data_IF_661092923355
#
_entry.id   IF_661092923355
#
_cell.length_a   1.000
_cell.length_b   1.000
_cell.length_c   1.000
_cell.angle_alpha   90.00
_cell.angle_beta   90.00
_cell.angle_gamma   90.00
#
_symmetry.space_group_name_H-M   'P 1'
#
loop_
_entity.id
_entity.type
_entity.pdbx_description
1 polymer ?
#
# COMPACT_ATOMS: atom_id res chain seq x y z
N UNK A 1 -3.71 25.36 -12.31
CA UNK A 1 -3.10 24.39 -11.04
C UNK A 1 -4.37 23.25 -10.95
N UNK A 2 -4.53 22.05 -11.98
CA UNK A 2 -5.53 21.56 -11.44
C UNK A 2 -5.19 20.76 -9.97
N UNK A 3 -6.26 20.90 -9.58
CA UNK A 3 -5.84 19.86 -8.00
C UNK A 3 -6.24 18.71 -8.17
N UNK A 4 -5.67 17.68 -7.57
CA UNK A 4 -5.17 16.19 -7.97
C UNK A 4 -6.67 15.83 -7.34
N UNK A 5 -7.64 15.24 -8.05
CA UNK A 5 -8.82 15.07 -8.09
C UNK A 5 -8.76 13.40 -7.73
N UNK A 6 -9.77 12.46 -6.63
CA UNK A 6 -9.49 11.88 -6.06
C UNK A 6 -10.94 11.20 -5.82
N UNK A 7 -11.34 10.09 -6.76
CA UNK A 7 -12.60 9.75 -6.20
C UNK A 7 -12.65 7.96 -5.67
N UNK A 8 -13.84 7.70 -5.13
CA UNK A 8 -13.95 6.36 -4.23
C UNK A 8 -14.18 5.64 -5.63
N UNK A 9 -13.25 4.45 -5.57
CA UNK A 9 -12.97 3.35 -6.41
C UNK A 9 -13.42 1.77 -6.20
N UNK A 10 -13.96 0.98 -6.93
CA UNK A 10 -14.67 0.09 -6.39
C UNK A 10 -12.98 -1.11 -6.83
N UNK A 11 -12.32 -2.32 -5.65
CA UNK A 11 -12.08 -2.94 -5.60
C UNK A 11 -12.35 -4.38 -5.59
N UNK A 12 -11.38 -5.31 -6.17
CA UNK A 12 -12.05 -6.85 -5.91
C UNK A 12 -13.40 -6.88 -6.14
N UNK A 13 -13.96 -6.96 -7.77
CA UNK A 13 -14.94 -6.70 -8.39
C UNK A 13 -16.04 -5.64 -8.08
N UNK A 14 -15.51 -4.93 -6.60
CA UNK A 14 -16.63 -4.09 -6.21
C UNK A 14 -16.83 -4.22 -4.68
N UNK A 15 -16.65 -5.85 -4.14
CA UNK A 15 -16.84 -6.32 -3.07
C UNK A 15 -16.33 -5.07 -1.33
N UNK A 16 -15.22 -4.37 -1.94
CA UNK A 16 -14.64 -3.12 -1.54
C UNK A 16 -14.34 -2.00 -2.27
N UNK A 17 -14.47 -0.83 -1.72
CA UNK A 17 -14.11 0.29 -2.05
C UNK A 17 -13.49 0.98 -1.23
N UNK A 18 -12.07 1.98 -2.17
CA UNK A 18 -11.32 2.46 -1.28
C UNK A 18 -11.06 4.41 -2.05
N UNK A 19 -10.27 5.10 -1.48
CA UNK A 19 -10.94 6.77 -2.13
C UNK A 19 -9.12 7.21 -2.09
N UNK A 20 -8.76 7.36 -3.15
CA UNK A 20 -7.19 7.84 -3.64
C UNK A 20 -7.56 8.59 -4.93
N UNK A 21 -6.18 9.13 -5.11
CA UNK A 21 -6.01 10.35 -6.41
C UNK A 21 -5.93 9.28 -7.34
N UNK A 22 -6.78 10.18 -8.84
CA UNK A 22 -6.42 9.55 -10.30
C UNK A 22 -5.92 9.28 -10.77
N UNK A 23 -4.54 9.97 -10.08
CA UNK A 23 -3.39 9.48 -11.00
C UNK A 23 -2.71 8.39 -11.23
N UNK A 24 -3.36 7.86 -10.00
CA UNK A 24 -2.93 6.12 -10.17
C UNK A 24 -4.07 5.20 -10.85
N UNK A 25 -3.10 4.56 -11.89
CA UNK A 25 -3.80 3.67 -12.80
C UNK A 25 -3.76 2.19 -12.23
N UNK A 26 -5.16 1.70 -12.86
CA UNK A 26 -5.10 0.81 -12.44
C UNK A 26 -4.01 -0.49 -13.55
N UNK A 27 -3.16 -1.65 -13.26
CA UNK A 27 -2.31 -2.71 -14.22
C UNK A 27 -2.46 -3.25 -14.48
N UNK A 28 -3.37 -4.51 -13.69
CA UNK A 28 -4.81 -5.15 -14.10
C UNK A 28 -5.00 -5.68 -15.89
N UNK A 29 -4.66 -4.71 -16.39
CA UNK A 29 -4.93 -4.82 -17.87
C UNK A 29 -3.54 -4.75 -18.89
N UNK A 30 -2.46 -4.34 -18.19
CA UNK A 30 -0.98 -4.22 -18.76
C UNK A 30 -0.56 -5.56 -17.81
N UNK A 31 -0.36 -6.29 -16.62
CA UNK A 31 0.24 -7.31 -16.26
C UNK A 31 -1.11 -8.24 -15.51
N UNK A 32 -0.50 -9.35 -15.61
CA UNK A 32 -1.44 -10.30 -14.33
C UNK A 32 -1.40 -10.34 -12.74
N UNK A 33 -2.28 -9.38 -12.12
CA UNK A 33 -2.23 -9.28 -10.68
C UNK A 33 -2.95 -10.38 -10.21
N UNK A 34 -2.37 -11.12 -9.07
CA UNK A 34 -2.94 -11.94 -8.02
C UNK A 34 -4.35 -11.61 -8.05
N UNK A 35 -5.57 -12.78 -7.89
CA UNK A 35 -6.92 -11.92 -7.69
C UNK A 35 -6.95 -11.52 -5.84
N UNK A 36 -5.93 -11.92 -5.04
CA UNK A 36 -5.96 -11.11 -4.01
C UNK A 36 -5.33 -9.70 -3.85
N UNK A 37 -4.71 -9.50 -4.50
CA UNK A 37 -4.07 -8.25 -4.97
C UNK A 37 -4.53 -7.15 -6.11
N UNK A 38 -4.23 -5.49 -5.45
CA UNK A 38 -5.20 -4.74 -6.66
C UNK A 38 -3.93 -4.07 -6.21
N UNK A 39 -3.48 -3.65 -8.11
CA UNK A 39 -2.23 -2.77 -7.63
C UNK A 39 -2.29 -1.68 -8.75
N UNK A 40 -2.02 -0.53 -8.09
CA UNK A 40 -2.01 0.97 -8.82
C UNK A 40 -1.10 1.87 -8.87
N UNK A 41 -0.65 2.58 -9.82
CA UNK A 41 0.28 3.22 -10.29
C UNK A 41 0.54 4.62 -10.76
N UNK A 42 1.27 5.15 -10.23
CA UNK A 42 1.72 6.24 -10.99
C UNK A 42 2.88 6.56 -11.92
N UNK A 43 2.90 6.23 -13.43
CA UNK A 43 3.59 6.23 -13.97
C UNK A 43 4.69 7.45 -14.56
N UNK A 44 4.17 8.55 -13.86
CA UNK A 44 4.78 10.03 -13.69
C UNK A 44 5.73 10.13 -12.68
N UNK A 45 5.26 9.12 -11.75
CA UNK A 45 6.51 9.78 -10.33
C UNK A 45 6.72 8.17 -9.90
N UNK A 46 6.19 7.34 -10.44
CA UNK A 46 6.70 5.11 -10.22
C UNK A 46 6.70 5.64 -9.01
N UNK A 47 5.31 5.59 -8.11
CA UNK A 47 4.39 5.76 -7.05
C UNK A 47 4.02 4.41 -7.32
N UNK A 48 3.52 3.54 -6.66
CA UNK A 48 2.40 2.91 -6.53
C UNK A 48 1.71 2.58 -4.94
N UNK A 49 0.33 2.01 -5.11
CA UNK A 49 -0.31 2.08 -4.19
C UNK A 49 -1.07 0.87 -4.18
N UNK A 50 -0.82 -0.60 -3.47
CA UNK A 50 -1.33 -1.70 -3.51
C UNK A 50 -2.30 -2.39 -2.31
N UNK A 51 -3.48 -2.90 -2.84
CA UNK A 51 -4.41 -3.27 -1.63
C UNK A 51 -4.13 -4.96 -2.05
N UNK A 52 -4.17 -5.43 -0.76
CA UNK A 52 -3.55 -7.14 -0.40
C UNK A 52 -4.62 -8.01 0.42
N UNK A 53 -5.09 -8.80 0.09
CA UNK A 53 -5.69 -9.85 0.97
C UNK A 53 -5.18 -10.93 1.48
N UNK A 54 -4.58 -11.06 2.72
CA UNK A 54 -3.69 -11.93 3.29
C UNK A 54 -4.97 -12.93 4.01
N UNK A 55 -4.40 -13.71 4.62
CA UNK A 55 -4.72 -15.29 5.77
C UNK A 55 -4.36 -14.34 7.26
N UNK A 56 -5.46 -13.94 8.09
CA UNK A 56 -5.41 -13.50 9.26
C UNK A 56 -4.15 -14.57 9.99
N UNK A 57 -2.81 -13.03 10.42
CA UNK A 57 -1.87 -13.69 11.12
C UNK A 57 -1.85 -14.07 12.54
N UNK A 58 -2.47 -15.29 13.29
CA UNK A 58 -2.80 -15.36 14.55
C UNK A 58 -1.44 -15.07 15.17
N UNK A 59 -0.38 -15.80 15.02
CA UNK A 59 1.19 -15.39 15.96
C UNK A 59 1.73 -13.82 16.03
N UNK A 60 0.97 -12.79 15.18
CA UNK A 60 0.48 -11.47 15.47
C UNK A 60 0.46 -10.83 16.15
N UNK A 61 0.40 -10.25 17.33
CA UNK A 61 -0.43 -9.09 18.26
C UNK A 61 -0.68 -7.93 17.43
N UNK A 62 -2.09 -7.30 17.75
CA UNK A 62 -2.35 -5.99 17.12
C UNK A 62 -1.49 -5.09 17.04
N UNK A 63 -0.75 -4.78 18.17
CA UNK A 63 0.32 -3.76 17.75
C UNK A 63 1.24 -4.53 17.58
N UNK A 64 1.79 -3.20 16.53
CA UNK A 64 3.22 -3.63 16.01
C UNK A 64 3.32 -4.36 14.93
N UNK A 65 1.61 -4.98 13.83
CA UNK A 65 1.16 -5.95 13.19
C UNK A 65 1.89 -5.37 11.97
N UNK A 66 1.26 -3.87 11.84
CA UNK A 66 1.76 -3.28 10.21
C UNK A 66 3.67 -3.03 10.34
N UNK A 67 4.37 -2.87 11.67
CA UNK A 67 6.13 -2.86 11.82
C UNK A 67 6.05 -4.49 11.10
N UNK A 68 5.55 -5.62 11.62
CA UNK A 68 6.05 -7.17 11.68
C UNK A 68 5.89 -7.01 9.43
N UNK A 69 4.81 -6.63 9.06
CA UNK A 69 4.34 -6.63 8.02
C UNK A 69 5.37 -6.08 6.89
N UNK A 70 5.99 -4.66 7.18
CA UNK A 70 6.58 -4.05 6.81
C UNK A 70 7.90 -5.02 6.92
N UNK A 71 8.40 -5.10 7.78
CA UNK A 71 10.11 -5.96 8.04
C UNK A 71 9.67 -7.21 7.03
N UNK A 72 8.64 -8.12 7.28
CA UNK A 72 8.61 -9.33 5.76
C UNK A 72 8.42 -8.76 4.93
N UNK A 73 8.39 -7.68 4.23
CA UNK A 73 8.20 -7.08 2.88
C UNK A 73 9.87 -6.45 2.69
N UNK A 74 10.37 -6.12 3.72
CA UNK A 74 11.65 -5.50 3.17
C UNK A 74 12.60 -7.03 2.74
N UNK A 75 12.24 -8.09 3.75
CA UNK A 75 12.90 -9.50 3.88
C UNK A 75 12.61 -9.75 2.30
N UNK A 76 11.22 -10.01 2.01
CA UNK A 76 11.06 -10.32 0.81
C UNK A 76 11.36 -9.53 -0.41
N UNK A 77 11.47 -8.13 -0.36
CA UNK A 77 12.18 -7.29 -1.41
C UNK A 77 13.94 -7.15 -1.50
N UNK A 78 14.52 -8.31 -0.63
CA UNK A 78 16.20 -7.82 -0.31
C UNK A 78 16.22 -6.83 -0.31
N UNK A 79 15.79 -6.10 0.86
CA UNK A 79 15.78 -4.71 1.03
C UNK A 79 17.22 -4.64 1.61
N UNK A 80 17.95 -3.73 1.30
CA UNK A 80 18.69 -3.23 2.36
C UNK A 80 18.48 -1.64 2.96
N UNK A 81 19.62 -1.30 4.11
CA UNK A 81 19.23 -0.70 5.22
C UNK A 81 18.16 -0.41 5.72
N UNK A 82 17.16 -0.95 5.51
CA UNK A 82 15.65 -0.92 6.13
C UNK A 82 15.65 -0.32 7.14
N UNK A 83 14.98 0.90 7.80
CA UNK A 83 14.73 1.74 8.68
C UNK A 83 12.76 2.09 9.02
N UNK A 84 13.01 1.67 9.85
CA UNK A 84 11.58 1.92 10.27
C UNK A 84 11.14 3.25 11.09
N UNK A 85 10.91 4.27 10.35
CA UNK A 85 10.45 6.00 10.77
C UNK A 85 9.55 6.12 11.64
N UNK A 86 8.45 5.53 11.46
CA UNK A 86 7.00 5.77 12.42
C UNK A 86 6.10 4.95 11.99
N UNK A 87 5.20 4.32 13.82
CA UNK A 87 4.53 3.91 13.85
C UNK A 87 3.54 4.33 14.73
N UNK A 88 2.05 4.06 14.56
CA UNK A 88 0.87 4.47 15.21
C UNK A 88 0.76 2.89 16.02
N UNK A 89 -0.25 3.75 16.83
CA UNK A 89 -1.12 2.51 18.08
C UNK A 89 -1.80 1.69 17.61
N UNK A 90 -2.69 1.03 18.15
CA UNK A 90 -3.59 0.64 17.94
C UNK A 90 -4.99 1.16 17.28
N UNK A 91 -5.69 1.54 16.41
CA UNK A 91 -7.13 1.87 16.47
C UNK A 91 -8.20 0.85 15.78
N UNK A 92 -9.34 1.17 16.78
CA UNK A 92 -10.15 0.64 16.42
C UNK A 92 -11.44 1.09 15.16
N UNK A 93 -11.17 0.31 14.03
CA UNK A 93 -12.37 1.32 13.22
C UNK A 93 -13.98 0.68 13.03
N UNK A 94 -14.63 1.34 13.65
CA UNK A 94 -16.11 0.87 13.77
C UNK A 94 -17.11 0.65 12.22
N UNK A 95 -16.45 1.34 12.11
CA UNK A 95 -17.12 1.83 10.62
C UNK A 95 -16.75 0.69 9.46
N UNK A 96 -16.02 -0.10 9.83
CA UNK A 96 -15.17 -1.28 9.30
C UNK A 96 -15.46 -2.85 10.05
N UNK A 97 -16.46 -3.22 10.18
CA UNK A 97 -17.54 -3.83 11.61
C UNK A 97 -17.97 -5.44 10.54
N UNK A 98 -17.83 -6.54 11.46
CA UNK A 98 -18.60 -8.01 10.80
C UNK A 98 -19.46 -8.66 11.85
N UNK A 99 -20.48 -9.07 12.25
CA UNK A 99 -21.42 -9.53 13.37
C UNK A 99 -20.91 -8.66 14.47
N UNK A 100 -20.85 -7.36 14.64
CA UNK A 100 -20.27 -6.76 15.76
C UNK A 100 -18.98 -6.66 16.23
N UNK A 101 -18.19 -7.18 15.43
CA UNK A 101 -16.54 -7.04 15.37
C UNK A 101 -15.92 -6.21 14.97
N UNK A 102 -15.39 -4.70 15.20
CA UNK A 102 -14.58 -3.81 14.64
C UNK A 102 -13.28 -4.11 13.99
N UNK A 103 -12.75 -3.62 13.06
CA UNK A 103 -11.57 -4.67 12.51
C UNK A 103 -10.88 -3.23 13.58
N UNK A 104 -9.62 -4.08 13.44
CA UNK A 104 -8.16 -2.99 14.23
C UNK A 104 -7.37 -2.40 12.87
N UNK A 105 -6.76 -1.63 13.36
CA UNK A 105 -5.60 -0.56 12.41
C UNK A 105 -4.32 -0.41 12.88
N UNK A 106 -3.56 -0.95 12.23
CA UNK A 106 -2.10 -0.25 12.48
C UNK A 106 -1.66 0.25 11.40
N UNK A 107 -0.81 1.07 11.68
CA UNK A 107 0.31 1.73 10.46
C UNK A 107 1.83 1.60 10.87
N UNK A 108 2.72 1.74 9.46
CA UNK A 108 4.08 1.97 9.55
C UNK A 108 4.55 2.40 8.45
N UNK A 109 5.51 3.21 8.87
CA UNK A 109 6.40 4.18 7.83
C UNK A 109 7.93 3.36 7.72
N UNK A 110 8.28 3.08 6.58
CA UNK A 110 9.76 2.70 6.71
C UNK A 110 10.81 3.65 5.11
N UNK A 111 11.57 3.54 5.22
CA UNK A 111 12.69 3.51 4.54
C UNK A 111 13.00 2.36 4.06
N UNK A 112 13.31 2.46 2.88
CA UNK A 112 14.26 0.72 2.22
C UNK A 112 14.72 0.86 0.72
N UNK A 113 16.53 0.51 0.85
CA UNK A 113 16.74 0.39 -0.80
C UNK A 113 16.13 -1.06 -1.06
N UNK A 114 15.15 -0.84 -2.14
CA UNK A 114 14.45 -2.01 -3.35
C UNK A 114 15.15 -1.70 -4.36
N UNK A 115 15.13 -2.77 -4.90
CA UNK A 115 15.31 -2.96 -6.65
C UNK A 115 14.13 -3.39 -7.11
N UNK A 116 13.61 -3.12 -8.71
CA UNK A 116 12.08 -3.75 -9.36
C UNK A 116 12.83 -4.77 -9.94
N UNK A 117 11.70 -5.78 -9.34
CA UNK A 117 11.91 -7.25 -9.98
C UNK A 117 12.79 -7.73 -9.57
N UNK A 118 13.77 -8.38 -10.80
CA UNK A 118 15.08 -8.77 -10.53
C UNK A 118 16.15 -8.17 -11.51
N UNK A 119 16.19 -7.37 -10.82
CA UNK A 119 17.45 -6.44 -11.34
C UNK A 119 18.88 -5.87 -10.64
N UNK A 120 18.88 -6.99 -9.37
CA UNK A 120 19.80 -7.04 -8.44
C UNK A 120 19.93 -5.68 -7.62
N UNK A 121 21.10 -6.14 -7.02
CA UNK A 121 21.06 -4.95 -5.61
C UNK A 121 22.24 -3.14 -6.21
N UNK A 122 22.62 -3.60 -7.12
CA UNK A 122 23.17 -2.70 -7.74
C UNK A 122 22.64 -1.60 -8.62
N UNK A 123 20.80 -2.03 -8.73
CA UNK A 123 19.55 -1.14 -9.28
C UNK A 123 18.68 -0.71 -8.09
N UNK A 124 19.16 -0.79 -6.87
CA UNK A 124 17.77 -0.34 -5.41
C UNK A 124 17.79 1.29 -5.91
N UNK A 125 16.58 1.22 -5.42
CA UNK A 125 16.08 3.05 -5.38
C UNK A 125 15.90 3.19 -4.23
N UNK A 126 15.57 4.03 -3.67
CA UNK A 126 15.46 4.75 -1.95
C UNK A 126 14.18 4.72 -2.24
N UNK A 127 12.95 4.15 -1.50
CA UNK A 127 12.21 4.41 -1.18
C UNK A 127 11.59 4.15 -0.20
N UNK A 128 10.35 5.43 0.22
CA UNK A 128 9.61 5.37 1.46
C UNK A 128 8.25 4.53 1.56
N UNK A 129 8.00 3.70 2.39
CA UNK A 129 6.92 2.59 2.23
C UNK A 129 5.95 2.87 3.57
N UNK A 130 4.78 3.61 3.29
CA UNK A 130 3.56 3.62 4.30
C UNK A 130 3.28 2.08 4.09
N UNK A 131 2.33 1.13 5.49
CA UNK A 131 1.88 0.71 5.50
C UNK A 131 0.89 0.21 6.30
N UNK A 132 -0.24 0.25 6.19
CA UNK A 132 -1.77 -0.01 7.14
C UNK A 132 -1.97 -1.90 6.99
N UNK A 133 -2.07 -2.30 8.20
CA UNK A 133 -2.97 -3.55 8.10
C UNK A 133 -4.02 -3.31 9.13
N UNK A 134 -5.47 -3.61 8.09
CA UNK A 134 -6.67 -3.54 8.87
C UNK A 134 -7.10 -4.92 9.10
N UNK A 135 -6.87 -5.76 10.10
CA UNK A 135 -7.27 -6.51 10.56
C UNK A 135 -8.88 -7.17 10.96
N UNK A 136 -9.35 -7.87 9.77
CA UNK A 136 -10.76 -8.08 9.83
C UNK A 136 -10.84 -10.03 10.55
N UNK A 137 -10.66 -9.67 11.72
CA UNK A 137 -10.65 -10.94 12.49
C UNK A 137 -11.64 -11.89 12.41
N UNK A 138 -12.71 -11.61 12.67
CA UNK A 138 -13.89 -12.61 12.42
C UNK A 138 -13.94 -13.44 11.38
N UNK A 139 -13.16 -13.09 9.91
CA UNK A 139 -13.53 -13.11 8.56
C UNK A 139 -11.91 -14.07 8.72
N UNK A 140 -11.17 -13.89 9.26
CA UNK A 140 -9.80 -14.06 9.61
C UNK A 140 -9.17 -13.86 8.21
N UNK A 141 -9.00 -12.39 7.87
CA UNK A 141 -8.23 -11.60 6.76
C UNK A 141 -7.22 -10.66 7.51
N UNK A 142 -6.21 -10.61 7.07
CA UNK A 142 -5.72 -9.22 6.74
C UNK A 142 -5.33 -8.24 6.00
N UNK A 143 -5.94 -7.22 5.90
CA UNK A 143 -5.51 -6.40 4.71
C UNK A 143 -4.73 -5.46 4.54
N UNK A 144 -3.88 -5.85 3.99
CA UNK A 144 -2.87 -4.84 3.68
C UNK A 144 -2.75 -3.99 2.96
N UNK A 145 -2.60 -2.33 3.33
CA UNK A 145 -2.55 -1.37 2.10
C UNK A 145 -0.97 -0.89 2.05
N UNK A 146 -0.43 -0.84 1.00
CA UNK A 146 1.06 -0.92 0.84
C UNK A 146 1.06 0.53 0.08
N UNK A 147 2.41 1.39 0.03
CA UNK A 147 1.86 2.80 -0.69
C UNK A 147 3.81 2.80 -0.72
N UNK A 148 4.24 2.92 -1.97
CA UNK A 148 5.80 3.31 -2.42
C UNK A 148 5.74 4.56 -3.02
N UNK A 149 6.82 5.49 -1.94
CA UNK A 149 7.04 6.95 -2.49
C UNK A 149 8.90 7.33 -2.78
N UNK A 150 9.56 6.71 -4.02
CA UNK A 150 10.55 6.43 -4.25
C UNK A 150 10.84 8.11 -4.06
N UNK A 151 12.03 8.37 -3.26
CA UNK A 151 13.08 9.12 -2.71
C UNK A 151 14.13 9.44 -3.77
N UNK A 152 14.65 8.49 -4.47
CA UNK A 152 16.02 8.11 -5.70
C UNK A 152 15.84 7.59 -6.17
N UNK A 153 15.81 7.92 -7.56
CA UNK A 153 15.81 6.33 -8.60
C UNK A 153 17.62 6.24 -8.67
N UNK A 154 17.88 5.29 -9.18
CA UNK A 154 18.84 4.66 -9.41
C UNK A 154 19.48 4.43 -10.94
N UNK A 155 20.21 5.31 -11.62
CA UNK A 155 20.71 4.83 -12.87
C UNK A 155 20.41 4.07 -13.69
N UNK A 156 20.54 2.65 -12.97
CA UNK A 156 20.45 1.18 -13.31
C UNK A 156 18.82 0.32 -13.40
N UNK A 157 17.90 1.51 -12.44
CA UNK A 157 17.01 0.80 -12.09
C UNK A 157 15.98 1.16 -13.64
N UNK A 158 14.55 0.24 -13.92
CA UNK A 158 14.19 0.21 -14.87
C UNK A 158 13.37 1.78 -15.26
N UNK A 159 13.15 2.29 -13.37
CA UNK A 159 12.60 3.40 -13.37
C UNK A 159 12.64 4.73 -14.06
N UNK A 160 14.97 4.88 -13.88
CA UNK A 160 15.16 5.63 -14.49
C UNK A 160 14.95 6.10 -15.76
N UNK A 161 14.40 5.03 -16.85
CA UNK A 161 13.68 5.39 -18.03
C UNK A 161 12.59 6.14 -18.25
N UNK A 162 11.63 5.80 -17.17
CA UNK A 162 10.27 6.44 -16.94
C UNK A 162 10.34 7.49 -16.04
N UNK A 163 11.25 7.92 -15.34
CA UNK A 163 11.01 9.06 -14.83
C UNK A 163 12.41 10.03 -14.25
N UNK A 164 13.44 9.26 -14.93
CA UNK A 164 14.63 10.03 -14.92
C UNK A 164 15.39 9.27 -13.56
N UNK A 165 16.56 9.64 -13.46
CA UNK A 165 17.70 8.98 -12.21
C UNK A 165 17.93 9.89 -11.21
N UNK A 166 18.11 9.89 -9.96
CA UNK A 166 18.42 11.02 -9.48
C UNK A 166 17.16 11.26 -8.08
N UNK A 167 17.25 12.31 -7.17
CA UNK A 167 16.21 12.62 -6.81
C UNK A 167 15.30 13.05 -7.05
N UNK A 168 13.85 12.21 -6.55
CA UNK A 168 12.62 12.30 -7.17
C UNK A 168 11.74 14.03 -6.52
N UNK A 169 11.55 15.04 -7.34
CA UNK A 169 10.42 15.86 -7.39
C UNK A 169 9.73 15.34 -6.59
N UNK A 170 9.28 16.30 -5.20
CA UNK A 170 8.29 15.74 -4.46
C UNK A 170 6.96 15.81 -5.04
N UNK A 171 5.62 15.63 -4.25
CA UNK A 171 4.33 15.34 -5.18
C UNK A 171 3.73 16.92 -4.90
N UNK A 172 3.99 17.59 -3.90
CA UNK A 172 3.63 18.70 -3.61
C UNK A 172 4.04 19.96 -4.39
N UNK A 173 5.06 19.70 -4.95
CA UNK A 173 6.17 20.74 -5.52
C UNK A 173 5.47 20.38 -7.63
N UNK A 174 5.39 19.32 -7.70
CA UNK A 174 4.95 18.64 -8.73
C UNK A 174 3.06 18.97 -9.10
N UNK A 175 3.35 19.81 -8.28
CA UNK A 175 1.06 19.64 -7.86
C UNK A 175 0.67 18.81 -7.57
N UNK A 176 0.66 17.70 -7.57
CA UNK A 176 0.36 16.26 -6.92
C UNK A 176 -0.07 16.32 -5.51
N UNK A 177 -0.96 15.38 -5.02
CA UNK A 177 -1.47 14.92 -3.65
C UNK A 177 -0.04 14.36 -3.07
N UNK A 178 0.69 14.79 -2.35
CA UNK A 178 1.64 13.96 -1.70
C UNK A 178 1.61 12.14 -1.20
N UNK A 179 2.07 11.38 -1.39
CA UNK A 179 2.03 9.91 -1.11
C UNK A 179 1.35 9.90 0.62
N UNK A 180 2.01 10.29 1.40
CA UNK A 180 1.44 10.51 2.76
C UNK A 180 -0.24 10.58 2.71
N UNK A 181 -0.55 11.83 2.11
CA UNK A 181 -1.99 12.43 1.90
C UNK A 181 -3.20 11.12 1.23
N UNK A 182 -2.66 10.81 0.31
CA UNK A 182 -2.85 9.30 -0.92
C UNK A 182 -3.37 8.10 0.01
N UNK A 183 -2.40 7.27 0.93
CA UNK A 183 -2.15 6.44 1.72
C UNK A 183 -3.55 6.95 3.18
N UNK A 184 -3.15 8.26 3.74
CA UNK A 184 -4.48 7.97 4.77
C UNK A 184 -5.45 8.05 4.47
N UNK A 185 -5.59 8.78 2.80
CA UNK A 185 -7.20 8.27 2.47
C UNK A 185 -7.69 7.38 2.11
N UNK A 186 -6.64 6.37 1.49
CA UNK A 186 -6.59 5.07 1.12
C UNK A 186 -7.00 4.16 2.16
N UNK A 187 -6.33 4.40 3.01
CA UNK A 187 -6.89 3.82 4.30
C UNK A 187 -8.17 4.37 5.45
N UNK A 188 -8.41 5.56 5.39
CA UNK A 188 -9.31 6.11 6.28
C UNK A 188 -10.70 5.66 5.45
N UNK A 189 -10.81 5.77 4.56
CA UNK A 189 -11.95 5.26 3.18
C UNK A 189 -11.98 3.95 3.38
N UNK A 190 -11.31 2.77 3.51
CA UNK A 190 -11.63 1.96 3.13
C UNK A 190 -12.81 1.13 3.84
N UNK A 191 -13.57 0.48 2.79
CA UNK A 191 -14.83 -0.27 2.88
C UNK A 191 -15.36 -1.54 2.55
N UNK A 192 -15.84 -2.45 3.05
CA UNK A 192 -16.22 -3.66 2.97
C UNK A 192 -17.85 -3.66 2.51
N UNK A 193 -18.49 -3.73 1.29
CA UNK A 193 -19.48 -3.57 0.49
C UNK A 193 -20.28 -5.16 0.41
N UNK A 194 -19.40 -6.09 0.26
CA UNK A 194 -19.65 -7.45 0.24
C UNK A 194 -19.04 -8.42 1.06
N UNK A 195 -19.43 -8.59 2.32
CA UNK A 195 -18.44 -9.32 3.52
C UNK A 195 -18.44 -10.68 2.45
N UNK A 196 -19.37 -11.10 1.68
CA UNK A 196 -19.61 -12.45 1.26
C UNK A 196 -17.76 -13.04 0.51
N UNK A 197 -16.90 -11.50 -0.33
CA UNK A 197 -15.72 -12.28 -0.46
C UNK A 197 -15.04 -12.61 0.93
N UNK A 198 -15.26 -12.76 1.71
CA UNK A 198 -14.11 -13.78 2.73
C UNK A 198 -14.68 -15.54 2.87
N UNK A 199 -15.66 -15.45 2.05
CA UNK A 199 -16.86 -16.75 2.12
C UNK A 199 -17.93 -16.51 2.53
N UNK A 200 -18.73 -17.89 2.80
CA UNK A 200 -19.80 -17.66 3.17
C UNK A 200 -19.33 -18.17 4.74
N UNK A 201 -19.40 -17.03 5.72
CA UNK A 201 -19.20 -17.61 6.99
C UNK A 201 -20.53 -18.25 7.44
N UNK A 202 -20.51 -19.29 7.74
CA UNK A 202 -22.01 -20.05 8.31
C UNK A 202 -22.14 -19.36 9.77
#
# INVERSE_FOLDING_TARGET
MAADSYSERPLFGGAISSTFSHRFQDVSNIRQVPDHQEVFVDPARDESLIFELLDYRNEVGDEGSAIWFLQDLATEQEAEGGTVIEQSGVIEAPGLCYRNLPAVVTTAVGQMAISKGRQGSEAQNIVKVYLANLRLKEVGTDVLITAYDPIVINPLSESARAVGAGFVIPATQAGCMPMAEVFKLAVSSFKVNDWSLFGSAG
#
